data_IF_861411442234
#
_entry.id   IF_861411442234
#
_cell.length_a   1.000
_cell.length_b   1.000
_cell.length_c   1.000
_cell.angle_alpha   90.00
_cell.angle_beta   90.00
_cell.angle_gamma   90.00
#
_symmetry.space_group_name_H-M   'P 1'
#
loop_
_entity.id
_entity.type
_entity.pdbx_description
1 polymer ?
#
# COMPACT_ATOMS: atom_id res chain seq x y z
N UNK A 1 -4.83 -3.15 -30.57
CA UNK A 1 -3.73 -2.87 -30.10
C UNK A 1 -3.05 -3.71 -28.84
N UNK A 2 -1.99 -4.75 -29.03
CA UNK A 2 -1.58 -5.50 -28.07
C UNK A 2 -0.67 -4.46 -27.39
N UNK A 3 -1.36 -4.61 -25.80
CA UNK A 3 -0.59 -3.67 -24.98
C UNK A 3 1.16 -4.29 -24.24
N UNK A 4 1.70 -3.48 -24.85
CA UNK A 4 3.05 -3.93 -24.56
C UNK A 4 2.77 -5.39 -23.37
N UNK A 5 4.14 -6.15 -23.16
CA UNK A 5 4.01 -6.64 -21.72
C UNK A 5 4.53 -5.89 -20.53
N UNK A 6 4.04 -6.13 -19.02
CA UNK A 6 4.78 -4.97 -18.30
C UNK A 6 6.10 -5.55 -18.07
N UNK A 7 6.99 -4.22 -17.85
CA UNK A 7 8.46 -4.33 -17.68
C UNK A 7 8.58 -5.20 -16.22
N UNK A 8 8.13 -6.51 -15.78
CA UNK A 8 8.41 -6.88 -14.27
C UNK A 8 10.47 -7.36 -14.50
N UNK A 9 10.37 -6.86 -13.17
CA UNK A 9 11.56 -6.96 -12.52
C UNK A 9 11.97 -8.21 -11.82
N UNK A 10 13.56 -9.03 -12.25
CA UNK A 10 13.74 -9.98 -11.43
C UNK A 10 13.74 -9.63 -9.98
N UNK A 11 13.80 -10.08 -8.78
CA UNK A 11 13.65 -9.91 -7.53
C UNK A 11 15.19 -9.68 -7.22
N UNK A 12 16.31 -10.70 -7.69
CA UNK A 12 17.53 -10.65 -7.30
C UNK A 12 17.84 -9.26 -7.52
N UNK A 13 17.88 -7.97 -8.84
CA UNK A 13 18.06 -6.96 -9.40
C UNK A 13 17.27 -5.78 -8.23
N UNK A 14 16.40 -5.94 -7.37
CA UNK A 14 15.42 -5.25 -6.85
C UNK A 14 16.08 -4.03 -5.82
N UNK A 15 16.73 -4.19 -5.37
CA UNK A 15 18.18 -3.13 -5.22
C UNK A 15 18.67 -2.26 -5.76
N UNK A 16 19.00 -2.58 -6.90
CA UNK A 16 19.87 -1.91 -7.53
C UNK A 16 18.61 -1.03 -8.77
N UNK A 17 17.69 -1.56 -9.03
CA UNK A 17 16.83 -0.91 -9.59
C UNK A 17 16.28 -0.15 -8.72
N UNK A 18 15.65 0.25 -7.28
CA UNK A 18 15.35 0.75 -6.66
C UNK A 18 16.52 2.33 -6.56
N UNK A 19 17.62 1.70 -5.95
CA UNK A 19 18.67 2.78 -6.30
C UNK A 19 18.82 3.46 -7.75
N UNK A 20 19.12 3.06 -8.81
CA UNK A 20 19.31 3.32 -10.49
C UNK A 20 18.18 4.28 -10.90
N UNK A 21 16.80 3.61 -10.75
CA UNK A 21 15.54 4.40 -11.41
C UNK A 21 14.97 4.56 -10.44
N UNK A 22 14.18 4.28 -9.00
CA UNK A 22 13.80 4.89 -8.29
C UNK A 22 12.86 3.98 -8.21
N UNK A 23 12.31 2.85 -9.14
CA UNK A 23 11.18 1.64 -8.99
C UNK A 23 11.34 0.66 -9.34
N UNK A 24 10.77 -0.51 -9.18
CA UNK A 24 10.64 -1.81 -9.46
C UNK A 24 8.83 -2.39 -9.63
N UNK A 25 9.09 -3.07 -10.70
CA UNK A 25 7.59 -3.89 -10.14
C UNK A 25 7.97 -5.47 -10.60
N UNK A 26 7.06 -5.68 -9.97
CA UNK A 26 7.37 -7.34 -9.19
C UNK A 26 6.31 -8.12 -9.42
N UNK A 27 6.24 -8.89 -10.22
CA UNK A 27 5.04 -10.43 -9.87
C UNK A 27 4.37 -10.58 -8.54
N UNK A 28 3.35 -11.08 -8.78
CA UNK A 28 2.86 -11.50 -7.67
C UNK A 28 3.32 -13.05 -6.79
N UNK A 29 4.04 -13.98 -7.49
CA UNK A 29 4.97 -14.58 -7.00
C UNK A 29 6.05 -13.82 -6.32
N UNK A 30 7.14 -13.21 -7.10
CA UNK A 30 8.12 -12.49 -6.49
C UNK A 30 7.54 -11.54 -5.13
N UNK A 31 6.30 -11.16 -5.14
CA UNK A 31 5.70 -10.47 -3.46
C UNK A 31 5.88 -11.26 -2.76
N UNK A 32 5.31 -12.36 -3.21
CA UNK A 32 5.53 -13.84 -1.90
C UNK A 32 6.40 -14.40 -1.61
N UNK A 33 7.55 -14.66 -2.65
CA UNK A 33 9.00 -15.28 -2.10
C UNK A 33 9.55 -14.13 -1.38
N UNK A 34 9.13 -12.35 -1.29
CA UNK A 34 10.05 -11.82 -0.87
C UNK A 34 9.57 -11.87 0.84
N UNK A 35 8.12 -12.17 0.82
CA UNK A 35 7.44 -12.43 2.09
C UNK A 35 7.75 -13.34 2.74
N UNK A 36 8.46 -14.29 1.87
CA UNK A 36 8.13 -16.13 2.80
C UNK A 36 7.55 -16.19 2.94
N UNK A 37 6.35 -16.53 1.97
CA UNK A 37 5.08 -16.88 1.91
C UNK A 37 4.61 -17.53 0.56
N UNK A 38 3.53 -18.37 0.25
CA UNK A 38 2.80 -18.26 -0.85
C UNK A 38 1.69 -17.48 -1.09
N UNK A 39 1.57 -17.81 -2.43
CA UNK A 39 0.82 -16.97 -3.21
C UNK A 39 -0.90 -17.11 -2.69
N UNK A 40 -1.23 -18.68 -2.03
CA UNK A 40 -2.64 -18.82 -0.91
C UNK A 40 -2.40 -18.25 0.32
N UNK A 41 -1.16 -18.53 0.52
CA UNK A 41 -1.01 -17.60 2.29
C UNK A 41 -1.25 -16.20 1.94
N UNK A 42 -0.69 -15.37 0.70
CA UNK A 42 -0.97 -13.98 0.85
C UNK A 42 -2.43 -13.38 0.56
N UNK A 43 -2.94 -14.80 0.33
CA UNK A 43 -4.33 -14.54 -0.86
C UNK A 43 -5.49 -14.98 0.26
N UNK A 44 -4.86 -15.40 1.64
CA UNK A 44 -5.81 -15.38 2.80
C UNK A 44 -6.28 -14.11 3.59
N UNK A 45 -5.60 -12.51 3.10
CA UNK A 45 -5.65 -11.88 2.87
C UNK A 45 -7.07 -10.90 2.92
N UNK A 46 -7.29 -11.25 1.51
CA UNK A 46 -7.93 -10.68 0.39
C UNK A 46 -9.42 -10.71 0.88
N UNK A 47 -10.22 -11.41 2.12
CA UNK A 47 -11.34 -11.15 2.39
C UNK A 47 -11.53 -10.04 3.19
N UNK A 48 -10.60 -9.19 3.88
CA UNK A 48 -10.37 -8.63 4.59
C UNK A 48 -10.77 -6.97 3.86
N UNK A 49 -10.75 -6.96 2.36
CA UNK A 49 -10.88 -6.06 1.70
C UNK A 49 -12.55 -5.69 1.42
N UNK A 50 -13.09 -6.55 1.99
CA UNK A 50 -14.61 -6.77 1.80
C UNK A 50 -15.38 -5.79 3.32
N UNK A 51 -14.55 -6.15 4.02
CA UNK A 51 -15.43 -5.24 5.64
C UNK A 51 -14.51 -3.54 5.54
N UNK A 52 -13.64 -3.55 4.22
CA UNK A 52 -13.64 -1.60 4.60
C UNK A 52 -14.35 -1.04 4.68
N UNK A 53 -14.33 -0.02 5.66
CA UNK A 53 -14.91 1.33 6.18
C UNK A 53 -15.25 2.51 5.27
N UNK A 54 -16.49 3.22 4.80
CA UNK A 54 -15.73 3.89 4.32
C UNK A 54 -15.20 4.96 4.22
N UNK A 55 -14.50 6.04 3.47
CA UNK A 55 -13.69 7.04 3.29
C UNK A 55 -14.86 8.27 3.85
N UNK A 56 -14.55 9.08 5.03
CA UNK A 56 -15.38 9.83 5.50
C UNK A 56 -14.86 11.66 4.87
N UNK A 57 -13.60 11.29 4.24
CA UNK A 57 -12.49 12.63 4.24
C UNK A 57 -12.39 12.55 2.68
N UNK A 58 -13.29 12.41 1.88
CA UNK A 58 -13.23 12.95 0.45
C UNK A 58 -14.12 13.94 0.88
N UNK A 59 -13.28 15.11 -0.12
CA UNK A 59 -13.91 16.74 -0.37
C UNK A 59 -14.89 16.48 -1.22
N UNK A 60 -14.94 15.77 -2.11
CA UNK A 60 -15.49 15.78 -3.23
C UNK A 60 -17.11 14.95 -2.75
N UNK A 61 -17.46 14.26 -2.11
CA UNK A 61 -18.52 13.79 -1.32
C UNK A 61 -18.69 12.53 -2.11
N UNK A 62 -18.03 11.99 -2.96
CA UNK A 62 -17.96 10.75 -3.51
C UNK A 62 -17.65 9.29 -2.24
N UNK A 63 -18.42 8.19 -2.51
CA UNK A 63 -18.68 7.38 -1.63
C UNK A 63 -18.15 6.14 -2.11
N UNK A 64 -16.94 5.83 -3.31
CA UNK A 64 -16.27 5.11 -3.77
C UNK A 64 -15.49 4.51 -3.26
N UNK A 65 -14.25 5.09 -2.15
CA UNK A 65 -13.51 4.66 -2.10
C UNK A 65 -13.81 4.13 -0.31
N UNK A 66 -13.23 3.28 0.14
CA UNK A 66 -13.34 2.62 1.16
C UNK A 66 -12.00 2.89 1.81
N UNK A 67 -11.66 2.58 3.29
CA UNK A 67 -9.88 1.71 3.63
C UNK A 67 -10.09 2.10 5.08
N UNK A 68 -9.32 1.02 5.43
CA UNK A 68 -8.53 1.32 6.64
C UNK A 68 -7.27 1.50 6.85
N UNK A 69 -6.60 1.78 8.09
CA UNK A 69 -5.22 2.45 8.25
C UNK A 69 -4.80 1.91 9.28
N UNK A 70 -3.56 1.60 9.71
CA UNK A 70 -2.42 1.49 10.58
C UNK A 70 -1.13 1.72 10.52
N UNK A 71 -0.71 1.29 11.83
CA UNK A 71 0.81 1.69 11.63
C UNK A 71 1.87 0.74 12.32
N UNK A 72 3.10 0.56 12.08
CA UNK A 72 3.96 -0.27 12.60
C UNK A 72 5.22 0.29 12.56
N UNK A 73 6.06 -0.32 13.75
CA UNK A 73 7.54 0.16 13.59
C UNK A 73 7.95 -1.22 13.32
N UNK A 74 8.97 -1.27 11.98
CA UNK A 74 10.27 -2.59 11.91
C UNK A 74 12.00 -2.01 12.21
N UNK A 75 11.95 -2.54 13.13
CA UNK A 75 13.34 -2.32 13.83
C UNK A 75 14.00 -3.10 13.04
N UNK A 76 14.01 -3.99 12.17
CA UNK A 76 14.88 -5.32 11.43
C UNK A 76 14.78 -6.33 12.12
N UNK A 77 14.78 -6.49 13.14
CA UNK A 77 14.15 -7.63 14.07
C UNK A 77 12.84 -8.10 14.23
N UNK A 78 12.02 -7.47 14.31
CA UNK A 78 10.28 -7.34 14.43
C UNK A 78 9.88 -6.15 13.95
N UNK A 79 8.54 -7.26 13.83
CA UNK A 79 7.51 -5.45 13.74
C UNK A 79 6.06 -5.27 14.43
N UNK A 80 6.51 -4.62 15.19
CA UNK A 80 5.12 -4.48 15.77
C UNK A 80 4.33 -3.22 15.64
N UNK A 81 2.61 -3.42 16.02
CA UNK A 81 1.71 -2.09 15.97
C UNK A 81 2.04 -1.11 16.69
N UNK A 82 2.00 0.47 16.43
CA UNK A 82 1.26 1.14 17.84
C UNK A 82 0.62 1.86 17.95
N UNK A 83 -0.25 2.10 18.39
CA UNK A 83 -1.05 2.66 19.38
C UNK A 83 -1.78 3.57 18.07
N UNK A 84 -2.82 3.30 17.59
CA UNK A 84 -3.64 3.84 16.33
C UNK A 84 -3.37 5.22 16.81
N UNK A 85 -3.70 5.75 15.31
CA UNK A 85 -3.82 7.28 15.29
C UNK A 85 -4.02 7.73 14.09
N UNK A 86 -4.14 9.24 13.57
CA UNK A 86 -5.06 9.46 12.55
C UNK A 86 -3.33 9.45 11.88
N UNK A 87 -3.94 9.53 10.54
CA UNK A 87 -2.85 9.69 9.10
C UNK A 87 -2.84 11.34 9.01
N UNK A 88 -2.02 11.92 8.80
CA UNK A 88 -1.47 13.27 8.58
C UNK A 88 -0.92 13.19 7.54
N UNK A 89 -0.97 14.27 6.43
CA UNK A 89 0.24 14.77 5.71
C UNK A 89 0.14 16.29 5.33
N UNK A 90 1.19 17.02 4.94
CA UNK A 90 1.38 17.97 5.28
C UNK A 90 0.66 18.74 3.69
N UNK A 91 0.11 20.09 3.66
CA UNK A 91 -0.72 20.36 2.44
C UNK A 91 0.21 20.43 1.25
N UNK A 92 1.76 20.38 1.52
CA UNK A 92 2.68 20.44 0.42
C UNK A 92 2.86 19.43 -0.52
N UNK A 93 2.49 18.34 0.04
CA UNK A 93 2.66 17.08 -0.34
C UNK A 93 0.92 16.51 -0.91
N UNK A 94 -0.23 16.91 -0.09
CA UNK A 94 -1.42 16.64 -0.72
C UNK A 94 -2.33 17.89 -0.64
N UNK A 95 -2.57 18.82 -1.30
CA UNK A 95 -3.43 19.67 -1.68
C UNK A 95 -5.06 19.82 -1.43
N UNK A 96 -5.46 18.38 -1.88
CA UNK A 96 -6.87 18.52 -1.18
C UNK A 96 -6.74 18.15 -0.24
N UNK A 97 -6.47 17.07 0.52
CA UNK A 97 -6.27 16.58 2.05
C UNK A 97 -5.99 16.87 3.47
N UNK A 98 -4.59 17.46 2.53
CA UNK A 98 -3.03 17.74 3.42
C UNK A 98 -3.64 18.69 4.18
N UNK A 99 -3.15 18.98 6.00
CA UNK A 99 -3.40 19.92 7.08
C UNK A 99 -4.28 19.47 7.85
N UNK A 100 -5.06 17.98 7.70
CA UNK A 100 -5.83 17.89 8.52
C UNK A 100 -5.31 16.23 8.97
N UNK A 101 -6.08 15.99 10.06
CA UNK A 101 -5.65 14.50 10.70
C UNK A 101 -7.08 13.64 9.95
N UNK A 102 -7.03 12.67 9.87
CA UNK A 102 -7.71 11.79 8.86
C UNK A 102 -7.76 10.17 9.83
N UNK A 103 -8.97 10.37 10.78
CA UNK A 103 -8.59 9.09 11.53
C UNK A 103 -8.98 8.12 10.83
N UNK A 104 -8.57 7.26 10.30
CA UNK A 104 -9.28 5.72 9.60
C UNK A 104 -9.78 5.01 10.34
N UNK A 105 -10.69 3.85 10.14
CA UNK A 105 -10.76 2.61 11.14
C UNK A 105 -9.91 1.73 11.13
N UNK A 106 -8.90 1.07 11.91
CA UNK A 106 -7.97 0.35 12.16
C UNK A 106 -7.73 -0.96 11.03
N UNK A 107 -6.65 -0.99 10.57
CA UNK A 107 -7.00 -2.70 10.22
C UNK A 107 -7.07 -3.48 11.03
N UNK A 108 -8.14 -4.18 10.90
CA UNK A 108 -8.85 -5.41 11.50
C UNK A 108 -7.51 -6.16 12.66
N UNK A 109 -8.41 -6.69 13.53
CA UNK A 109 -7.15 -7.63 14.82
C UNK A 109 -6.78 -8.94 13.93
N UNK A 110 -7.59 -9.83 12.95
CA UNK A 110 -7.81 -11.07 12.68
C UNK A 110 -6.71 -10.63 11.34
N UNK A 111 -6.76 -9.89 10.85
CA UNK A 111 -5.69 -9.35 9.39
C UNK A 111 -4.81 -9.07 10.19
N UNK A 112 -4.10 -7.99 11.15
CA UNK A 112 -3.12 -7.54 11.65
C UNK A 112 -2.27 -9.44 12.28
N UNK A 113 -3.40 -10.07 12.85
CA UNK A 113 -2.84 -11.26 13.25
C UNK A 113 -2.35 -12.23 12.02
N UNK A 114 -2.88 -12.15 11.43
CA UNK A 114 -2.74 -13.43 10.37
C UNK A 114 -1.06 -12.79 10.14
N UNK A 115 -0.19 -14.09 9.77
CA UNK A 115 1.14 -14.14 9.68
C UNK A 115 1.36 -13.56 8.44
N UNK A 116 1.18 -13.84 7.10
CA UNK A 116 1.34 -13.23 5.97
C UNK A 116 1.06 -11.49 6.15
N UNK A 117 0.37 -10.98 6.63
CA UNK A 117 0.10 -9.22 7.20
C UNK A 117 1.97 -9.16 7.22
N UNK A 118 2.33 -9.56 8.28
CA UNK A 118 3.15 -9.48 9.53
C UNK A 118 4.78 -9.64 8.41
N UNK A 119 4.48 -10.74 7.80
CA UNK A 119 5.48 -11.31 7.02
C UNK A 119 6.01 -10.08 5.78
N UNK A 120 5.08 -9.87 5.24
CA UNK A 120 5.00 -8.82 3.91
C UNK A 120 5.39 -7.53 4.47
N UNK A 121 4.64 -6.97 5.14
CA UNK A 121 5.24 -5.55 5.88
C UNK A 121 6.85 -5.40 6.57
N UNK A 122 7.37 -6.54 7.11
CA UNK A 122 8.31 -7.31 7.47
C UNK A 122 8.98 -6.99 6.22
N UNK A 123 9.03 -7.93 5.31
CA UNK A 123 10.03 -7.84 3.95
C UNK A 123 10.25 -6.51 3.30
N UNK A 124 8.66 -6.09 3.04
CA UNK A 124 8.95 -4.61 2.81
C UNK A 124 10.06 -3.48 3.40
N UNK A 125 9.92 -3.74 4.72
CA UNK A 125 10.98 -3.27 5.65
C UNK A 125 12.34 -3.66 5.45
N UNK A 126 12.78 -4.64 4.86
CA UNK A 126 13.92 -5.44 4.63
C UNK A 126 14.21 -4.86 3.29
N UNK A 127 13.50 -4.85 2.22
CA UNK A 127 13.69 -3.91 0.93
C UNK A 127 14.23 -2.34 1.03
N UNK A 128 13.61 -1.96 1.73
CA UNK A 128 13.69 -0.49 2.41
C UNK A 128 15.18 0.00 2.87
N UNK A 129 15.36 -1.50 3.94
CA UNK A 129 16.89 -1.24 5.15
C UNK A 129 18.42 -1.33 3.52
N UNK A 130 18.27 -2.62 2.71
CA UNK A 130 18.89 -3.05 1.94
C UNK A 130 19.26 -1.91 0.72
N UNK A 131 18.33 -1.04 0.50
CA UNK A 131 18.42 0.61 -0.35
C UNK A 131 19.17 1.60 0.43
N UNK A 132 18.33 1.66 1.71
CA UNK A 132 19.12 3.27 2.43
C UNK A 132 19.60 2.53 3.28
N UNK A 133 20.29 1.62 3.88
CA UNK A 133 20.90 1.14 5.05
C UNK A 133 20.32 0.90 6.33
N UNK A 134 20.65 0.20 7.29
CA UNK A 134 20.01 -0.69 8.29
C UNK A 134 19.05 0.87 9.00
N UNK A 135 17.58 0.95 9.36
CA UNK A 135 17.61 1.74 10.49
C UNK A 135 15.80 1.31 10.82
N UNK A 136 15.26 1.79 11.77
CA UNK A 136 13.89 1.99 12.32
C UNK A 136 13.35 2.84 11.31
N UNK A 137 12.40 1.48 10.50
CA UNK A 137 11.23 2.42 9.72
C UNK A 137 9.76 2.41 10.77
N UNK A 138 9.55 3.43 10.29
CA UNK A 138 8.15 3.78 10.37
C UNK A 138 6.96 3.21 9.29
N UNK A 139 5.95 2.63 9.38
CA UNK A 139 5.35 1.84 8.47
C UNK A 139 3.95 1.93 8.50
N UNK A 140 3.23 3.05 7.63
CA UNK A 140 1.56 3.34 7.30
C UNK A 140 1.22 2.34 6.42
N UNK A 141 0.63 0.90 6.87
CA UNK A 141 -0.42 0.46 5.69
C UNK A 141 -1.63 0.52 5.52
N UNK A 142 -1.67 0.69 4.57
CA UNK A 142 -3.40 1.34 4.02
C UNK A 142 -3.91 0.22 3.08
N UNK A 143 -5.05 -0.33 3.42
CA UNK A 143 -6.23 -1.15 2.72
C UNK A 143 -6.65 -0.11 2.10
N UNK A 144 -6.96 -0.04 0.80
CA UNK A 144 -7.94 0.85 -0.37
C UNK A 144 -8.74 -0.40 -1.01
N UNK A 145 -10.04 0.36 -0.68
CA UNK A 145 -11.00 -0.39 -2.02
C UNK A 145 -11.10 1.05 -2.41
N UNK A 146 -11.78 1.27 -3.81
CA UNK A 146 -11.98 2.09 -5.27
C UNK A 146 -13.32 0.97 -5.86
N UNK A 147 -14.22 1.66 -5.17
CA UNK A 147 -15.84 1.20 -6.16
C UNK A 147 -16.31 2.02 -6.87
N UNK A 148 -16.80 1.31 -8.42
CA UNK A 148 -17.01 2.10 -9.34
C UNK A 148 -18.90 2.13 -9.58
N UNK A 149 -19.62 1.05 -8.72
CA UNK A 149 -20.91 0.72 -9.09
C UNK A 149 -21.91 1.92 -9.01
N UNK A 150 -21.40 2.99 -8.38
CA UNK A 150 -22.30 4.27 -8.84
C UNK A 150 -21.50 5.11 -9.67
N UNK A 151 -20.49 4.85 -10.15
CA UNK A 151 -20.20 5.83 -11.67
C UNK A 151 -18.27 5.46 -11.73
N UNK A 152 -17.99 6.55 -11.58
CA UNK A 152 -16.53 6.99 -11.25
C UNK A 152 -15.87 6.79 -10.71
N UNK A 153 -14.93 6.05 -9.74
CA UNK A 153 -13.87 5.78 -8.81
C UNK A 153 -12.75 6.85 -8.83
N UNK A 154 -12.14 7.35 -7.67
CA UNK A 154 -11.20 8.29 -8.38
C UNK A 154 -9.90 7.70 -7.07
N UNK A 155 -9.27 6.63 -7.49
CA UNK A 155 -7.63 6.70 -6.38
C UNK A 155 -7.27 7.84 -6.39
N UNK A 156 -6.37 8.17 -6.58
CA UNK A 156 -6.02 9.74 -6.17
C UNK A 156 -6.61 10.65 -6.61
N UNK A 157 -7.98 11.38 -6.53
CA UNK A 157 -8.67 12.59 -6.60
C UNK A 157 -7.76 14.14 -6.87
N UNK A 158 -6.92 14.16 -6.36
CA UNK A 158 -5.86 14.87 -6.15
C UNK A 158 -4.96 15.07 -7.60
N UNK A 159 -4.81 14.01 -8.15
CA UNK A 159 -3.81 13.61 -9.33
C UNK A 159 -2.68 13.04 -8.56
N UNK A 160 -1.52 13.43 -9.85
CA UNK A 160 -0.32 12.79 -9.45
C UNK A 160 0.63 13.87 -7.95
N UNK A 161 0.83 13.05 -7.27
CA UNK A 161 1.76 13.99 -6.19
C UNK A 161 2.91 13.45 -5.45
N UNK A 162 3.01 13.73 -4.21
CA UNK A 162 4.64 12.71 -3.70
C UNK A 162 3.64 12.37 -2.35
N UNK A 163 4.22 11.15 -1.45
CA UNK A 163 3.42 11.36 -0.33
C UNK A 163 4.42 11.61 0.84
N UNK A 164 5.69 12.36 0.11
CA UNK A 164 6.63 12.66 1.34
C UNK A 164 7.21 11.81 2.58
N UNK A 165 7.28 10.53 1.90
CA UNK A 165 7.94 9.39 2.25
C UNK A 165 9.35 8.70 2.06
N UNK A 166 9.88 7.76 2.60
CA UNK A 166 11.09 7.51 2.44
C UNK A 166 10.95 6.49 0.64
N UNK A 167 9.82 5.65 0.96
CA UNK A 167 9.22 4.20 -0.13
C UNK A 167 8.24 4.02 0.14
N UNK A 168 7.49 3.91 -1.48
CA UNK A 168 5.97 3.90 -1.05
C UNK A 168 5.94 2.38 -1.80
N UNK A 169 5.32 1.50 -1.35
CA UNK A 169 4.92 0.23 -1.73
C UNK A 169 3.60 -0.04 -1.71
N UNK A 170 3.21 -0.24 -3.77
CA UNK A 170 1.86 -0.44 -3.93
C UNK A 170 1.54 -1.60 -4.76
N UNK A 171 0.52 -2.54 -3.79
CA UNK A 171 0.20 -3.72 -3.87
C UNK A 171 -1.56 -3.84 -4.39
N UNK A 172 -1.09 -4.37 -5.81
CA UNK A 172 -2.47 -4.46 -6.44
C UNK A 172 -3.15 -5.66 -6.12
N UNK A 173 -4.50 -5.54 -4.93
CA UNK A 173 -5.26 -6.92 -4.55
C UNK A 173 -5.91 -7.35 -5.38
N UNK A 174 -6.70 -7.08 -6.08
CA UNK A 174 -8.23 -7.14 -7.20
C UNK A 174 -8.14 -6.19 -8.34
N UNK A 175 -8.64 -6.14 -9.11
CA UNK A 175 -9.16 -5.66 -10.03
C UNK A 175 -9.97 -6.31 -11.12
N UNK A 176 -11.05 -5.77 -11.17
CA UNK A 176 -12.53 -6.46 -11.58
C UNK A 176 -13.64 -5.27 -12.54
N UNK A 177 -13.94 -6.17 -13.34
CA UNK A 177 -14.80 -5.11 -14.48
C UNK A 177 -14.33 -3.35 -14.23
N UNK A 178 -13.59 -2.77 -14.25
CA UNK A 178 -12.94 -1.30 -14.11
C UNK A 178 -12.15 -1.16 -15.42
N UNK A 179 -12.29 0.19 -16.01
CA UNK A 179 -11.35 0.82 -16.58
C UNK A 179 -10.50 1.94 -16.06
N UNK A 180 -9.38 2.00 -17.07
CA UNK A 180 -8.43 2.98 -15.91
C UNK A 180 -7.41 2.92 -14.82
N UNK A 181 -7.85 3.59 -14.06
CA UNK A 181 -6.51 3.11 -12.61
C UNK A 181 -5.24 3.14 -13.07
N UNK A 182 -4.60 3.52 -14.25
CA UNK A 182 -3.20 3.44 -14.55
C UNK A 182 -1.84 4.15 -13.45
N UNK A 183 -1.28 3.80 -13.20
CA UNK A 183 0.11 3.98 -12.43
C UNK A 183 1.02 4.28 -13.87
N UNK A 184 1.85 5.71 -13.52
CA UNK A 184 2.30 6.26 -14.13
C UNK A 184 3.72 6.66 -14.08
#
# INVERSE_FOLDING_TARGET
>A
MTTPPLPYLDPSHLTAALRDTGYALLRPDDVALLAGCSLPELATLVPSWDRLELDDYLKDGGRYRRRRHSCFIDDGASLAQTPHRAHWQPVEYNALHGGMHRLFAPVEDDTVANPAWGRLLHALGQVCSDVAGRQRWYVEAHQFRIDTADGIGRPTPEGAHRDGVNFVAVILVGREGIKGGETR
#
